data_IF_070584291594
#
_entry.id   IF_070584291594
#
_cell.length_a   1.000
_cell.length_b   1.000
_cell.length_c   1.000
_cell.angle_alpha   90.00
_cell.angle_beta   90.00
_cell.angle_gamma   90.00
#
_symmetry.space_group_name_H-M   'P 1'
#
loop_
_entity.id
_entity.type
_entity.pdbx_description
1 polymer ?
#
# COMPACT_ATOMS: atom_id res chain seq x y z
N UNK A 1 10.16 -11.92 -2.40
CA UNK A 1 9.15 -11.31 -1.83
C UNK A 1 7.51 -12.37 -1.61
N UNK A 2 7.00 -12.01 -1.07
CA UNK A 2 5.44 -12.57 -0.60
C UNK A 2 4.72 -11.90 -2.11
N UNK A 3 4.17 -12.73 -2.46
CA UNK A 3 3.30 -11.98 -3.93
C UNK A 3 1.82 -12.58 -3.26
N UNK A 4 1.38 -12.98 -2.43
CA UNK A 4 0.04 -13.73 -1.82
C UNK A 4 -0.20 -13.19 -0.34
N UNK A 5 -1.49 -12.66 -0.53
CA UNK A 5 -1.61 -12.39 1.19
C UNK A 5 -1.96 -13.23 2.40
N UNK A 6 -1.51 -13.33 3.67
CA UNK A 6 -1.71 -14.21 4.14
C UNK A 6 -3.81 -14.29 4.65
N UNK A 7 -3.66 -14.94 5.06
CA UNK A 7 -5.27 -15.61 4.75
C UNK A 7 -5.93 -14.46 6.03
N UNK A 8 -5.47 -13.95 7.36
CA UNK A 8 -6.05 -13.02 8.19
C UNK A 8 -6.39 -11.82 7.18
N UNK A 9 -5.09 -11.54 6.16
CA UNK A 9 -5.35 -10.59 5.12
C UNK A 9 -6.46 -10.25 3.99
N UNK A 10 -6.57 -11.40 3.81
CA UNK A 10 -7.59 -11.81 2.51
C UNK A 10 -8.82 -10.68 2.98
N UNK A 11 -9.06 -10.60 3.76
CA UNK A 11 -10.30 -9.64 3.92
C UNK A 11 -10.49 -8.59 3.26
N UNK A 12 -9.07 -7.75 3.47
CA UNK A 12 -8.73 -6.38 2.82
C UNK A 12 -8.29 -6.15 1.38
N UNK A 13 -8.37 -7.60 0.18
CA UNK A 13 -7.90 -7.96 -1.16
C UNK A 13 -8.77 -6.80 -2.01
N UNK A 14 -9.59 -6.87 -1.79
CA UNK A 14 -10.50 -6.17 -2.73
C UNK A 14 -10.40 -4.75 -2.63
N UNK A 15 -10.43 -4.14 -1.19
CA UNK A 15 -9.75 -2.99 -0.86
C UNK A 15 -8.41 -2.37 -1.71
N UNK A 16 -7.28 -3.22 -1.35
CA UNK A 16 -5.77 -3.41 -1.99
C UNK A 16 -5.88 -3.25 -3.13
N UNK A 17 -6.44 -4.08 -4.21
CA UNK A 17 -6.72 -4.26 -5.65
C UNK A 17 -7.37 -2.93 -6.10
N UNK A 18 -8.47 -2.16 -5.42
CA UNK A 18 -9.10 -0.93 -5.70
C UNK A 18 -8.12 -0.01 -5.77
N UNK A 19 -7.05 -0.03 -4.25
CA UNK A 19 -5.96 1.08 -3.95
C UNK A 19 -5.00 1.58 -5.35
N UNK A 20 -4.22 -0.17 -5.70
CA UNK A 20 -4.03 -0.43 -6.43
C UNK A 20 -3.84 -0.12 -7.83
N UNK A 21 -5.10 -0.27 -8.34
CA UNK A 21 -5.73 0.17 -9.79
C UNK A 21 -6.10 1.64 -9.77
N UNK A 22 -6.57 2.58 -8.56
CA UNK A 22 -6.30 3.70 -9.07
C UNK A 22 -5.06 4.37 -8.86
N UNK A 23 -3.95 4.44 -8.04
CA UNK A 23 -2.13 4.13 -7.91
C UNK A 23 -2.01 4.10 -9.45
N UNK A 24 -2.21 3.02 -10.05
CA UNK A 24 -1.43 2.59 -11.40
C UNK A 24 -2.52 3.73 -12.50
N UNK A 25 -3.58 4.09 -12.22
CA UNK A 25 -4.18 4.21 -13.33
C UNK A 25 -3.69 6.17 -13.60
N UNK A 26 -3.53 6.96 -12.09
CA UNK A 26 -2.60 8.18 -11.90
C UNK A 26 -1.29 8.11 -12.32
N UNK A 27 -0.58 7.42 -12.11
CA UNK A 27 0.77 7.25 -12.03
C UNK A 27 1.26 6.14 -13.18
N UNK A 28 0.86 5.58 -14.17
CA UNK A 28 0.94 4.99 -15.45
C UNK A 28 2.60 4.36 -15.41
N UNK A 29 3.49 4.78 -16.26
CA UNK A 29 3.91 4.45 -16.81
C UNK A 29 5.36 4.66 -15.63
N UNK A 30 5.23 5.36 -14.21
CA UNK A 30 5.78 5.65 -13.59
C UNK A 30 6.26 4.94 -12.63
N UNK A 31 5.34 4.26 -12.33
CA UNK A 31 5.93 3.30 -10.91
C UNK A 31 6.92 1.82 -11.16
N UNK A 32 7.84 1.55 -10.86
CA UNK A 32 8.68 0.27 -10.41
C UNK A 32 7.95 -0.45 -9.72
N UNK A 33 7.64 -0.43 -8.68
CA UNK A 33 7.34 -1.57 -7.86
C UNK A 33 5.87 -0.92 -6.98
N UNK A 34 4.80 -1.65 -6.37
CA UNK A 34 4.14 -0.92 -5.37
C UNK A 34 3.84 -2.40 -3.98
N UNK A 35 4.35 -2.28 -2.93
CA UNK A 35 4.37 -3.05 -1.95
C UNK A 35 3.76 -2.92 -0.75
N UNK A 36 2.74 -3.76 -0.27
CA UNK A 36 2.26 -3.53 1.12
C UNK A 36 3.81 -4.22 1.92
N UNK A 37 3.31 -3.38 3.16
CA UNK A 37 4.20 -3.54 4.74
C UNK A 37 3.78 -3.62 5.60
N UNK A 38 4.02 -4.26 6.44
CA UNK A 38 3.92 -3.45 8.10
C UNK A 38 2.65 -5.04 8.31
N UNK A 39 1.87 -4.49 9.29
CA UNK A 39 1.08 -6.17 9.95
C UNK A 39 0.34 -6.71 9.18
N UNK A 40 -0.61 -6.10 7.97
CA UNK A 40 -1.33 -6.67 7.16
C UNK A 40 -0.59 -7.28 6.24
N UNK A 41 0.67 -7.05 5.79
CA UNK A 41 1.60 -7.79 5.41
C UNK A 41 1.90 -9.46 5.69
N UNK A 42 2.25 -9.05 6.94
CA UNK A 42 2.68 -10.10 8.06
C UNK A 42 1.40 -11.11 8.14
N UNK A 43 0.46 -10.13 8.81
CA UNK A 43 -0.71 -11.09 9.16
C UNK A 43 -1.24 -11.12 10.13
N UNK A 44 -0.50 -10.12 11.15
CA UNK A 44 -0.27 -10.19 12.66
C UNK A 44 -0.74 -9.05 13.06
N UNK A 45 -1.67 -7.94 12.02
CA UNK A 45 -2.85 -7.16 12.65
C UNK A 45 -3.25 -7.02 13.63
N UNK A 46 -3.60 -6.15 14.29
CA UNK A 46 -4.46 -6.19 15.47
C UNK A 46 -5.49 -5.18 15.40
N UNK A 47 -6.68 -5.67 16.28
CA UNK A 47 -7.71 -4.97 15.98
C UNK A 47 -8.35 -5.08 17.30
N UNK A 48 -8.32 -4.17 18.23
CA UNK A 48 -8.39 -4.05 19.89
C UNK A 48 -9.36 -2.72 20.37
N UNK A 49 -10.21 -2.63 19.72
CA UNK A 49 -11.21 -1.85 19.93
C UNK A 49 -11.48 -0.96 21.51
N UNK A 50 -11.63 -2.16 22.30
CA UNK A 50 -11.63 -1.61 24.10
C UNK A 50 -10.43 -0.50 24.02
N UNK A 51 -9.41 -0.75 23.90
CA UNK A 51 -8.25 -0.07 23.96
C UNK A 51 -7.81 0.66 22.74
N UNK A 52 -8.49 1.37 21.87
CA UNK A 52 -8.76 2.29 21.16
C UNK A 52 -7.85 2.09 19.88
N UNK A 53 -7.12 0.88 19.55
CA UNK A 53 -6.18 0.41 18.87
C UNK A 53 -6.76 -0.24 17.21
N UNK A 54 -6.66 -0.04 16.01
CA UNK A 54 -6.04 -0.57 15.00
C UNK A 54 -5.06 -0.64 14.32
N UNK A 55 -4.85 -1.53 13.67
CA UNK A 55 -3.56 -1.25 13.11
C UNK A 55 -4.13 -0.83 11.60
N UNK A 56 -3.17 0.30 11.03
CA UNK A 56 -3.36 0.63 9.51
C UNK A 56 -3.03 -0.14 8.73
N UNK A 57 -2.84 0.47 7.25
CA UNK A 57 -2.40 -0.28 6.54
C UNK A 57 -0.95 0.36 5.93
N UNK A 58 -0.34 -0.13 5.48
CA UNK A 58 0.82 0.39 4.85
C UNK A 58 1.69 0.32 3.66
N UNK A 59 1.50 0.76 2.45
CA UNK A 59 1.29 1.01 1.17
C UNK A 59 3.37 1.60 0.83
N UNK A 60 4.11 0.88 0.41
CA UNK A 60 5.23 1.86 -0.35
C UNK A 60 5.39 1.76 -1.93
N UNK A 61 5.10 3.02 -2.55
CA UNK A 61 5.73 3.18 -3.79
C UNK A 61 7.04 3.36 -4.59
N UNK A 62 7.67 2.40 -5.10
CA UNK A 62 9.20 2.89 -5.66
C UNK A 62 8.52 3.44 -7.32
N UNK A 63 8.92 4.62 -7.25
CA UNK A 63 8.43 5.04 -8.91
C UNK A 63 10.18 4.71 -9.78
N UNK A 64 9.95 5.03 -10.97
CA UNK A 64 11.10 5.18 -11.72
C UNK A 64 12.04 5.99 -11.51
N UNK A 65 13.18 6.17 -11.32
CA UNK A 65 14.26 7.60 -11.54
C UNK A 65 14.08 8.27 -13.01
N UNK A 66 14.21 9.08 -12.24
CA UNK A 66 13.73 10.53 -13.02
C UNK A 66 12.68 11.03 -13.89
N UNK A 67 11.69 10.04 -13.26
CA UNK A 67 9.75 10.17 -13.26
C UNK A 67 9.43 11.03 -12.30
N UNK A 68 9.99 10.98 -11.18
CA UNK A 68 9.89 11.54 -10.09
C UNK A 68 10.39 12.77 -10.23
N UNK A 69 9.65 13.74 -10.78
CA UNK A 69 9.39 15.69 -10.94
C UNK A 69 9.42 15.85 -9.20
N UNK A 70 10.37 16.07 -8.31
CA UNK A 70 9.83 16.58 -6.78
C UNK A 70 8.74 17.49 -6.43
N UNK A 71 7.94 17.55 -5.91
CA UNK A 71 7.09 18.98 -5.66
C UNK A 71 7.88 20.04 -6.01
N UNK A 72 7.43 20.55 -6.79
CA UNK A 72 7.37 21.38 -7.59
C UNK A 72 6.80 22.43 -6.40
N UNK A 73 7.68 23.24 -5.34
CA UNK A 73 6.78 24.24 -4.85
C UNK A 73 5.59 25.09 -5.56
N UNK A 74 4.63 24.76 -5.15
CA UNK A 74 3.62 26.18 -5.12
C UNK A 74 4.13 27.13 -5.19
N UNK A 75 5.03 27.98 -6.26
CA UNK A 75 5.16 29.31 -6.31
C UNK A 75 4.23 29.98 -6.45
#
# INVERSE_FOLDING_TARGET
MKTTLPERSLKIQARLNFIVQQILDIAQDKIAMIILYGSFARGDWVRDLPNGYHSDTNILIILKKGKYKGHATLG
#
